data_IF_538052774567
#
_entry.id   IF_538052774567
#
_cell.length_a   1.000
_cell.length_b   1.000
_cell.length_c   1.000
_cell.angle_alpha   90.00
_cell.angle_beta   90.00
_cell.angle_gamma   90.00
#
_symmetry.space_group_name_H-M   'P 1'
#
loop_
_entity.id
_entity.type
_entity.pdbx_description
1 polymer ?
#
# COMPACT_ATOMS: atom_id res chain seq x y z
N UNK A 1 -8.72 7.85 -15.68
CA UNK A 1 -8.58 6.33 -15.09
C UNK A 1 -9.22 5.22 -16.55
N UNK A 2 -8.55 4.07 -15.88
CA UNK A 2 -8.78 2.97 -16.01
C UNK A 2 -9.50 1.93 -15.32
N UNK A 3 -10.26 0.93 -15.80
CA UNK A 3 -11.00 -0.35 -15.08
C UNK A 3 -10.72 -1.49 -15.92
N UNK A 4 -9.48 -2.18 -15.40
CA UNK A 4 -9.28 -3.50 -15.87
C UNK A 4 -9.90 -4.83 -14.63
N UNK A 5 -9.71 -5.91 -15.63
CA UNK A 5 -10.23 -6.98 -14.59
C UNK A 5 -9.16 -7.29 -14.04
N UNK A 6 -9.56 -7.43 -12.85
CA UNK A 6 -8.63 -7.52 -11.01
C UNK A 6 -7.65 -8.85 -11.22
N UNK A 7 -8.08 -9.84 -12.08
CA UNK A 7 -7.11 -10.83 -12.45
C UNK A 7 -6.02 -10.16 -13.32
N UNK A 8 -5.88 -9.57 -14.07
CA UNK A 8 -4.98 -8.53 -15.01
C UNK A 8 -3.89 -7.69 -14.48
N UNK A 9 -4.21 -7.57 -12.76
CA UNK A 9 -3.36 -6.41 -12.57
C UNK A 9 -2.51 -6.94 -11.43
N UNK A 10 -1.49 -6.58 -11.14
CA UNK A 10 -0.24 -6.58 -10.62
C UNK A 10 0.65 -4.97 -10.63
N UNK A 11 1.55 -5.41 -9.86
CA UNK A 11 2.24 -3.66 -9.30
C UNK A 11 3.01 -3.37 -11.07
N UNK A 12 3.59 -3.81 -11.74
CA UNK A 12 4.58 -3.78 -13.04
C UNK A 12 3.43 -2.91 -13.79
N UNK A 13 1.86 -3.51 -13.84
CA UNK A 13 0.73 -2.88 -14.34
C UNK A 13 0.28 -2.06 -14.18
N UNK A 14 0.27 -1.76 -12.47
CA UNK A 14 -0.22 -0.21 -12.01
C UNK A 14 0.99 0.76 -11.90
N UNK A 15 2.11 0.46 -12.42
CA UNK A 15 3.10 1.54 -12.10
C UNK A 15 3.06 1.93 -13.96
N UNK A 16 2.90 1.11 -14.63
CA UNK A 16 2.79 1.56 -16.22
C UNK A 16 1.78 2.78 -16.73
N UNK A 17 0.52 2.84 -16.16
CA UNK A 17 -0.79 3.19 -15.75
C UNK A 17 -0.44 4.22 -15.41
N UNK A 18 0.27 4.54 -13.75
CA UNK A 18 0.56 5.47 -12.88
C UNK A 18 1.66 6.33 -13.98
N UNK A 19 2.54 5.86 -14.41
CA UNK A 19 3.56 6.48 -15.14
C UNK A 19 2.56 7.27 -16.75
N UNK A 20 1.54 6.43 -17.08
CA UNK A 20 0.52 7.09 -18.16
C UNK A 20 -0.13 8.65 -17.88
N UNK A 21 0.11 8.66 -16.41
CA UNK A 21 -0.68 10.06 -15.27
C UNK A 21 -1.87 9.79 -15.97
N UNK A 22 -2.72 7.69 -15.39
CA UNK A 22 -3.67 7.82 -14.97
C UNK A 22 -3.66 6.64 -13.82
N UNK A 23 -5.23 6.73 -13.22
CA UNK A 23 -5.46 5.91 -12.16
C UNK A 23 -6.03 4.62 -12.86
N UNK A 24 -6.09 3.79 -12.00
CA UNK A 24 -6.58 2.38 -11.90
C UNK A 24 -7.42 1.75 -11.36
N UNK A 25 -8.89 1.50 -11.01
CA UNK A 25 -9.93 0.90 -10.24
C UNK A 25 -10.35 -0.11 -10.77
N UNK A 26 -10.08 -1.72 -10.45
CA UNK A 26 -10.14 -2.80 -11.19
C UNK A 26 -11.90 -2.92 -10.41
N UNK A 27 -12.30 -3.85 -11.17
CA UNK A 27 -13.44 -4.62 -11.44
C UNK A 27 -13.59 -6.11 -10.79
N UNK A 28 -14.61 -7.00 -10.80
CA UNK A 28 -15.14 -6.69 -9.43
C UNK A 28 -15.05 -7.27 -8.24
N UNK A 29 -14.67 -7.03 -7.38
CA UNK A 29 -13.50 -7.50 -6.42
C UNK A 29 -14.30 -7.85 -4.99
N UNK A 30 -15.21 -9.06 -4.96
CA UNK A 30 -16.06 -8.96 -3.97
C UNK A 30 -15.50 -10.12 -2.92
N UNK A 31 -13.87 -10.62 -2.93
CA UNK A 31 -13.56 -11.04 -1.68
C UNK A 31 -12.40 -10.27 -1.49
N UNK A 32 -12.40 -10.51 -0.03
CA UNK A 32 -11.58 -9.82 1.17
C UNK A 32 -9.87 -10.21 0.49
N UNK A 33 -9.87 -11.37 0.41
CA UNK A 33 -8.13 -11.51 0.38
C UNK A 33 -7.59 -10.68 -1.01
N UNK A 34 -8.86 -10.95 -2.20
CA UNK A 34 -8.11 -10.28 -3.49
C UNK A 34 -8.61 -9.13 -3.27
N UNK A 35 -9.00 -8.46 -2.73
CA UNK A 35 -9.31 -6.62 -2.21
C UNK A 35 -7.49 -6.63 -1.90
N UNK A 36 -7.48 -7.27 -0.51
CA UNK A 36 -5.91 -6.43 -0.45
C UNK A 36 -4.82 -7.04 -1.22
N UNK A 37 -4.56 -8.07 -2.21
CA UNK A 37 -3.91 -8.45 -2.95
C UNK A 37 -3.86 -7.45 -4.10
N UNK A 38 -4.40 -6.71 -4.40
CA UNK A 38 -4.82 -5.55 -5.29
C UNK A 38 -4.68 -3.83 -4.76
N UNK A 39 -4.52 -3.86 -3.46
CA UNK A 39 -4.66 -2.73 -2.81
C UNK A 39 -2.84 -2.90 -2.86
N UNK A 40 -2.10 -4.12 -2.48
CA UNK A 40 -0.67 -4.17 -2.26
C UNK A 40 -0.48 -3.98 -3.83
N UNK A 41 -0.88 -4.38 -4.86
CA UNK A 41 -0.13 -3.91 -6.60
C UNK A 41 -0.60 -2.80 -6.85
N UNK A 42 -0.69 -1.49 -5.83
CA UNK A 42 -0.95 -0.47 -5.68
C UNK A 42 -1.75 0.51 -6.25
N UNK A 43 -2.97 -0.23 -6.74
CA UNK A 43 -4.01 0.42 -6.77
C UNK A 43 -4.65 1.69 -6.12
N UNK A 44 -5.49 2.65 -6.97
CA UNK A 44 -6.12 3.82 -6.66
C UNK A 44 -7.02 3.42 -5.56
N UNK A 45 -8.14 2.37 -6.14
CA UNK A 45 -9.33 1.60 -5.23
C UNK A 45 -9.81 0.48 -6.12
N UNK A 46 -10.49 0.00 -5.70
CA UNK A 46 -11.62 -1.15 -6.46
C UNK A 46 -13.19 -0.92 -6.60
N UNK A 47 -13.52 -1.45 -7.44
CA UNK A 47 -15.45 -1.57 -7.37
C UNK A 47 -15.74 -3.16 -6.99
N UNK A 48 -16.77 -2.76 -6.01
CA UNK A 48 -17.10 -4.02 -5.25
C UNK A 48 -18.81 -4.12 -5.25
N UNK A 49 -19.09 -5.09 -4.97
CA UNK A 49 -20.91 -5.14 -4.43
C UNK A 49 -20.69 -4.95 -3.27
N UNK A 50 -19.95 -5.40 -2.71
CA UNK A 50 -19.77 -5.17 -0.82
C UNK A 50 -19.02 -4.07 -0.25
N UNK A 51 -19.51 -2.91 0.01
CA UNK A 51 -18.72 -1.59 -0.05
C UNK A 51 -18.15 -1.88 1.60
N UNK A 52 -19.06 -2.22 2.58
CA UNK A 52 -18.74 -2.37 4.05
C UNK A 52 -17.66 -3.07 4.23
N UNK A 53 -17.51 -4.20 3.58
CA UNK A 53 -16.38 -5.79 3.66
C UNK A 53 -15.09 -4.56 2.75
N UNK A 54 -15.04 -4.20 2.26
CA UNK A 54 -14.42 -3.36 0.96
C UNK A 54 -14.10 -2.04 2.37
N UNK A 55 -14.39 -1.41 2.96
CA UNK A 55 -13.82 -0.54 3.79
C UNK A 55 -13.13 -0.87 4.64
N UNK A 56 -13.89 -1.69 5.52
CA UNK A 56 -13.15 -2.76 6.24
C UNK A 56 -11.94 -3.30 6.07
N UNK A 57 -11.32 -3.79 4.37
CA UNK A 57 -10.21 -4.54 4.52
C UNK A 57 -9.31 -3.26 4.03
N UNK A 58 -10.21 -2.04 3.71
CA UNK A 58 -8.78 -0.64 3.32
C UNK A 58 -8.55 -0.25 4.76
N UNK A 59 -9.07 -0.34 5.85
CA UNK A 59 -9.05 0.25 7.47
C UNK A 59 -7.99 -0.29 7.92
N UNK A 60 -8.14 -2.17 7.93
CA UNK A 60 -6.93 -3.05 7.93
C UNK A 60 -5.69 -2.58 7.57
N UNK A 61 -5.48 -2.37 5.91
CA UNK A 61 -4.35 -2.70 5.20
C UNK A 61 -3.66 -1.63 5.62
N UNK A 62 -4.67 0.01 5.87
CA UNK A 62 -3.62 1.41 6.11
C UNK A 62 -3.03 1.48 7.22
N UNK A 63 -3.68 0.90 8.37
CA UNK A 63 -3.28 0.81 10.05
C UNK A 63 -2.07 -0.29 9.65
N UNK A 64 -1.57 -1.73 9.02
CA UNK A 64 -0.60 -1.92 9.11
C UNK A 64 0.62 -1.26 8.21
N UNK A 65 0.42 -0.81 7.42
CA UNK A 65 1.18 -0.16 6.96
C UNK A 65 1.68 1.46 7.77
N UNK A 66 0.84 1.99 8.63
CA UNK A 66 1.36 2.84 9.29
C UNK A 66 1.97 2.03 10.73
N UNK A 67 2.24 0.94 11.03
CA UNK A 67 2.75 0.42 11.87
C UNK A 67 4.29 -0.12 11.39
N UNK A 68 4.27 -0.02 10.05
CA UNK A 68 5.26 -1.24 9.27
C UNK A 68 6.08 0.27 9.27
N UNK A 69 6.05 1.66 9.60
CA UNK A 69 6.86 2.78 8.95
C UNK A 69 7.36 3.47 10.73
N UNK A 70 7.16 2.87 11.19
CA UNK A 70 7.49 3.34 12.78
C UNK A 70 8.55 2.10 13.16
N UNK A 71 8.42 1.36 12.86
CA UNK A 71 9.24 -0.18 13.18
C UNK A 71 10.77 0.54 12.70
N UNK A 72 10.99 1.00 11.37
CA UNK A 72 11.65 1.67 10.92
C UNK A 72 12.64 2.75 11.07
N UNK A 73 12.20 3.78 11.89
CA UNK A 73 12.33 5.07 12.49
C UNK A 73 13.02 5.08 13.45
N UNK A 74 13.21 4.12 14.51
CA UNK A 74 13.98 3.55 15.64
C UNK A 74 15.46 3.17 15.62
N UNK A 75 16.29 3.47 15.18
CA UNK A 75 17.51 2.83 15.14
C UNK A 75 18.79 4.06 14.93
N UNK A 76 18.05 5.26 14.55
CA UNK A 76 19.31 5.98 14.15
C UNK A 76 19.78 7.19 15.26
N UNK A 77 19.13 6.99 16.36
CA UNK A 77 20.00 7.80 17.96
C UNK A 77 20.04 6.90 19.10
N UNK A 78 21.61 6.35 18.83
CA UNK A 78 22.41 6.18 20.14
C UNK A 78 24.31 5.53 19.66
N UNK A 79 24.13 6.80 18.90
CA UNK A 79 26.18 6.74 18.51
C UNK A 79 27.12 7.80 18.64
N UNK A 80 26.85 9.17 19.21
CA UNK A 80 27.14 10.50 19.60
C UNK A 80 27.54 10.43 21.00
N UNK A 81 28.27 9.96 21.65
CA UNK A 81 28.82 10.29 22.98
C UNK A 81 30.68 9.49 23.06
N UNK A 82 30.89 9.07 22.18
CA UNK A 82 32.92 9.28 22.90
C UNK A 82 33.61 10.34 22.06
N UNK A 83 34.36 11.14 22.66
CA UNK A 83 35.57 11.89 22.17
C UNK A 83 35.17 13.08 22.87
N UNK A 84 36.04 13.77 23.92
CA UNK A 84 37.03 14.27 24.29
C UNK A 84 37.35 14.48 26.02
N UNK A 85 38.22 13.66 26.18
CA UNK A 85 39.26 14.83 26.55
C UNK A 85 40.91 14.11 26.68
N UNK A 86 41.77 14.54 25.75
CA UNK A 86 43.18 14.22 26.03
C UNK A 86 43.53 15.41 26.94
N UNK A 87 44.86 15.18 27.78
CA UNK A 87 45.51 16.05 28.23
C UNK A 87 46.17 15.81 29.77
#
# INVERSE_FOLDING_TARGET
MINPSYKDVDADYVSAVHEAGLEIMPYTINDPEQMRRTLEAGVDGFITDFPAVGRDVIDQFLAERERSTEDDQGQDENDDDQGQDED
#
